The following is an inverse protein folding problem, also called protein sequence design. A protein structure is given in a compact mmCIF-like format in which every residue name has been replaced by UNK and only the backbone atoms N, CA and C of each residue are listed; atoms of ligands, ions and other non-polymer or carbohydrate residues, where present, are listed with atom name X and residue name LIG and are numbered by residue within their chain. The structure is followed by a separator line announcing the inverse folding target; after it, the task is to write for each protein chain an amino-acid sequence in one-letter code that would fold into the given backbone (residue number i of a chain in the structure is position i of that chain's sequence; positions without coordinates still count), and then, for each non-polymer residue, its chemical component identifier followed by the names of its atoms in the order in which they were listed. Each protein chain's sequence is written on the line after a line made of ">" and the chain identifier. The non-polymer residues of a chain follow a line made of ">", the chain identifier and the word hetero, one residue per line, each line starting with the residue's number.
data_IF_682297701143
#
_entry.id   IF_682297701143
#
_cell.length_a   1.000
_cell.length_b   1.000
_cell.length_c   1.000
_cell.angle_alpha   90.00
_cell.angle_beta   90.00
_cell.angle_gamma   90.00
#
_symmetry.space_group_name_H-M   'P 1'
#
loop_
_entity.id
_entity.type
_entity.pdbx_description
1 polymer ?
#
# COMPACT_ATOMS: atom_id res chain seq x y z
N UNK A 1 -20.35 23.68 -0.76
CA UNK A 1 -20.10 22.23 -1.98
C UNK A 1 -18.60 21.37 -1.40
N UNK A 2 -18.76 20.56 -1.17
CA UNK A 2 -17.82 19.53 -0.38
C UNK A 2 -17.37 18.64 -1.98
N UNK A 3 -16.42 19.32 -2.29
CA UNK A 3 -15.46 18.68 -3.67
C UNK A 3 -15.46 17.35 -3.56
N UNK A 4 -16.20 16.68 -4.31
CA UNK A 4 -15.97 15.20 -4.36
C UNK A 4 -14.30 15.21 -4.41
N UNK A 5 -13.44 13.84 -4.21
CA UNK A 5 -12.20 13.69 -4.81
C UNK A 5 -11.78 13.31 -6.00
N UNK A 6 -10.70 13.43 -6.76
CA UNK A 6 -10.57 13.32 -7.85
C UNK A 6 -10.89 11.69 -8.67
N UNK A 7 -11.36 11.54 -9.47
CA UNK A 7 -11.67 10.29 -9.61
C UNK A 7 -10.29 9.10 -10.31
N UNK A 8 -9.08 9.98 -10.18
CA UNK A 8 -7.75 9.56 -10.22
C UNK A 8 -7.41 8.96 -8.63
N UNK A 9 -8.07 9.61 -7.55
CA UNK A 9 -7.61 8.67 -6.35
C UNK A 9 -8.45 7.19 -5.48
N UNK A 10 -9.21 7.26 -6.92
CA UNK A 10 -10.15 5.92 -6.60
C UNK A 10 -9.55 5.21 -8.04
N UNK A 11 -8.69 5.52 -9.00
CA UNK A 11 -7.44 4.58 -9.33
C UNK A 11 -6.70 3.90 -9.24
N UNK A 12 -6.04 5.31 -8.73
CA UNK A 12 -4.47 5.10 -7.68
C UNK A 12 -4.92 3.51 -6.45
N UNK A 13 -6.18 4.08 -5.63
CA UNK A 13 -6.68 3.10 -4.86
C UNK A 13 -6.76 1.55 -5.43
N UNK A 14 -7.41 1.23 -6.81
CA UNK A 14 -7.74 0.15 -7.23
C UNK A 14 -6.26 -0.35 -7.91
N UNK A 15 -5.65 0.13 -8.27
CA UNK A 15 -4.25 0.23 -8.26
C UNK A 15 -3.19 -0.80 -7.99
N UNK A 16 -3.17 -0.03 -6.38
CA UNK A 16 -2.99 -0.48 -5.32
C UNK A 16 -3.37 -1.66 -4.91
N UNK A 17 -5.11 -1.94 -4.90
CA UNK A 17 -5.65 -3.41 -4.65
C UNK A 17 -5.34 -4.36 -5.05
N UNK A 18 -5.35 -4.08 -6.37
CA UNK A 18 -4.59 -5.30 -7.45
C UNK A 18 -3.16 -5.32 -7.67
N UNK A 19 -2.21 -4.79 -6.60
CA UNK A 19 -0.69 -4.75 -6.45
C UNK A 19 0.08 -4.14 -8.00
N UNK A 20 -0.63 -3.26 -8.71
CA UNK A 20 -0.41 -2.47 -9.34
C UNK A 20 0.59 -1.42 -8.74
N UNK A 21 1.58 -1.79 -8.16
CA UNK A 21 1.82 -0.18 -6.58
C UNK A 21 2.79 0.89 -7.76
N UNK A 22 3.22 0.65 -8.74
CA UNK A 22 4.05 1.87 -9.73
C UNK A 22 2.62 2.62 -9.70
N UNK A 23 1.45 1.64 -10.37
CA UNK A 23 0.97 2.63 -11.55
C UNK A 23 0.14 3.51 -9.98
N UNK A 24 -0.55 2.79 -9.14
CA UNK A 24 -0.91 3.53 -8.06
C UNK A 24 0.04 4.68 -7.66
N UNK A 25 1.17 4.56 -7.70
CA UNK A 25 2.65 5.66 -7.74
C UNK A 25 1.97 6.75 -8.91
N UNK A 26 2.36 6.68 -9.86
CA UNK A 26 2.19 7.34 -10.96
C UNK A 26 0.60 8.07 -10.98
N UNK A 27 -0.10 7.10 -10.81
CA UNK A 27 -1.85 8.15 -11.02
C UNK A 27 -1.94 9.14 -10.03
N UNK A 28 -1.37 9.33 -8.60
CA UNK A 28 -2.09 9.85 -7.25
C UNK A 28 -0.53 11.06 -7.33
N UNK A 29 0.51 10.58 -7.95
CA UNK A 29 1.77 11.85 -8.12
C UNK A 29 1.25 12.88 -8.76
N UNK A 30 0.07 12.45 -9.77
CA UNK A 30 -0.29 13.27 -10.99
C UNK A 30 -1.19 14.18 -10.62
N UNK A 31 -2.20 14.01 -9.55
CA UNK A 31 -3.47 14.65 -8.63
C UNK A 31 -2.64 15.42 -7.67
N UNK A 32 -1.23 14.72 -6.58
CA UNK A 32 -0.32 15.43 -5.56
C UNK A 32 0.11 16.62 -5.55
N UNK A 33 0.76 17.11 -7.08
CA UNK A 33 1.06 18.58 -7.65
C UNK A 33 -0.21 19.52 -7.49
N UNK A 34 -1.13 19.24 -7.58
CA UNK A 34 -2.53 20.20 -7.87
C UNK A 34 -3.48 19.93 -6.76
N UNK A 35 -3.50 19.01 -5.55
CA UNK A 35 -4.13 18.97 -4.30
C UNK A 35 -3.87 19.92 -3.43
N UNK A 36 -5.08 20.66 -2.85
CA UNK A 36 -4.85 21.21 -1.44
C UNK A 36 -3.89 21.08 -0.70
N UNK A 37 -3.53 21.35 0.86
CA UNK A 37 -2.66 21.19 1.33
C UNK A 37 -3.07 19.92 2.26
N UNK A 38 -4.30 19.99 2.77
CA UNK A 38 -4.45 18.75 3.32
C UNK A 38 -4.84 17.48 2.65
N UNK A 39 -5.26 17.37 1.51
CA UNK A 39 -4.63 16.51 0.24
C UNK A 39 -3.78 15.71 0.11
N UNK A 40 -3.08 16.85 -0.29
CA UNK A 40 -1.42 16.95 -0.49
C UNK A 40 -0.72 15.84 0.34
N UNK A 41 -0.60 15.75 2.20
CA UNK A 41 0.27 15.10 2.75
C UNK A 41 -0.22 13.87 2.49
N UNK A 42 -2.11 13.66 2.57
CA UNK A 42 -2.78 12.43 2.11
C UNK A 42 -2.13 11.64 0.96
N UNK A 43 -2.34 11.96 -0.24
CA UNK A 43 -1.86 11.46 -1.17
C UNK A 43 -0.50 11.14 -1.46
N UNK A 44 0.26 11.51 -0.84
CA UNK A 44 1.72 11.32 -0.88
C UNK A 44 2.06 10.17 0.03
N UNK A 45 1.38 10.20 1.85
CA UNK A 45 1.04 9.38 1.98
C UNK A 45 0.88 7.63 1.61
N UNK A 46 0.02 7.79 0.54
CA UNK A 46 -0.37 6.40 -0.16
C UNK A 46 0.39 5.92 -0.83
N UNK A 47 1.49 7.48 -1.55
CA UNK A 47 2.12 6.90 -2.84
C UNK A 47 3.23 5.99 -2.65
N UNK A 48 3.88 6.84 -0.86
CA UNK A 48 4.74 6.63 -0.63
C UNK A 48 5.31 4.94 -0.22
N UNK A 49 3.66 4.75 0.15
CA UNK A 49 3.43 3.24 0.32
C UNK A 49 3.64 2.15 -0.61
N UNK A 50 2.92 2.93 -1.48
CA UNK A 50 2.70 1.91 -2.81
C UNK A 50 4.40 1.80 -3.48
N UNK A 51 4.85 2.78 -3.97
CA UNK A 51 6.41 2.75 -4.20
C UNK A 51 7.42 1.81 -3.03
N UNK A 52 7.12 2.39 -1.77
CA UNK A 52 7.52 1.34 -0.86
C UNK A 52 7.48 -0.16 -0.67
N UNK A 53 6.50 -0.89 -1.29
CA UNK A 53 5.69 -2.08 -1.99
C UNK A 53 6.45 -2.49 -3.33
N UNK A 54 6.77 -1.77 -4.11
CA UNK A 54 7.52 -2.32 -5.44
C UNK A 54 8.74 -1.71 -5.17
N UNK A 55 9.72 -1.20 -4.28
CA UNK A 55 10.69 -1.58 -4.16
C UNK A 55 11.20 -2.56 -3.37
N UNK A 56 10.31 -2.92 -2.34
CA UNK A 56 10.40 -4.39 -1.93
C UNK A 56 10.08 -5.89 -2.91
N UNK A 57 9.45 -5.42 -3.40
CA UNK A 57 9.02 -6.77 -4.62
C UNK A 57 9.86 -6.93 -5.66
N UNK A 58 10.71 -5.87 -5.76
CA UNK A 58 12.12 -5.73 -6.53
C UNK A 58 13.54 -5.96 -5.75
N UNK A 59 13.75 -6.23 -4.34
CA UNK A 59 14.41 -6.52 -3.60
C UNK A 59 15.41 -5.24 -3.05
N UNK A 60 14.59 -4.12 -3.43
CA UNK A 60 15.17 -3.02 -3.19
C UNK A 60 15.11 -2.74 -1.54
N UNK A 61 15.68 -3.27 -0.63
CA UNK A 61 15.66 -2.81 1.37
C UNK A 61 15.52 -1.03 1.16
N UNK A 62 16.35 -0.48 0.57
CA UNK A 62 16.64 0.74 1.26
C UNK A 62 15.55 1.53 1.18
N UNK A 63 14.86 1.52 -0.30
CA UNK A 63 13.89 2.28 -0.95
C UNK A 63 12.32 2.23 -0.36
N UNK A 64 12.41 0.17 0.17
CA UNK A 64 11.06 0.17 0.81
C UNK A 64 10.73 0.70 2.28
N UNK A 65 12.12 0.83 2.81
CA UNK A 65 12.83 0.96 4.46
C UNK A 65 12.49 2.68 4.54
N UNK A 66 12.77 3.40 3.68
CA UNK A 66 12.99 5.02 3.69
C UNK A 66 11.09 5.37 2.88
N UNK A 67 10.88 5.20 2.53
CA UNK A 67 9.77 5.47 1.46
C UNK A 67 8.10 4.99 2.30
N UNK A 68 8.19 3.72 2.52
CA UNK A 68 7.50 2.85 3.70
C UNK A 68 7.35 3.74 5.04
N UNK A 69 8.44 4.46 5.86
CA UNK A 69 8.34 5.05 7.00
C UNK A 69 7.95 6.29 6.87
N UNK A 70 8.29 7.18 5.76
CA UNK A 70 8.03 8.53 5.26
C UNK A 70 6.45 8.63 5.09
N UNK A 71 6.15 7.81 4.65
CA UNK A 71 4.77 7.16 3.70
C UNK A 71 3.79 7.11 5.02
N UNK A 72 4.11 6.28 6.46
CA UNK A 72 3.56 6.10 7.46
C UNK A 72 3.74 7.73 8.41
N UNK A 73 4.59 8.34 8.42
CA UNK A 73 4.20 9.24 9.33
C UNK A 73 3.83 10.57 8.65
N UNK A 74 3.18 9.89 7.59
CA UNK A 74 2.46 11.00 6.52
C UNK A 74 0.90 11.13 6.95
N UNK A 75 0.75 9.46 6.94
CA UNK A 75 -0.73 9.26 7.35
C UNK A 75 -1.03 9.40 8.17
N UNK A 76 -0.27 9.25 9.86
CA UNK A 76 -0.54 9.63 10.61
C UNK A 76 -1.79 10.70 11.37
N UNK A 77 -1.67 11.73 11.09
CA UNK A 77 -3.01 13.08 11.26
C UNK A 77 -3.91 12.47 10.42
N UNK A 78 -4.35 11.76 9.80
CA UNK A 78 -5.31 10.97 8.80
C UNK A 78 -6.41 9.61 9.63
N UNK A 79 -5.68 9.14 10.53
CA UNK A 79 -6.23 7.99 11.03
C UNK A 79 -7.08 8.25 11.70
N UNK A 80 -8.50 7.53 11.93
CA UNK A 80 -8.57 5.77 11.33
C UNK A 80 -8.81 6.04 10.22
N UNK A 81 -9.31 7.18 9.34
CA UNK A 81 -9.60 7.00 8.18
C UNK A 81 -10.20 8.16 7.61
N UNK A 82 -9.72 8.36 6.08
CA UNK A 82 -10.13 9.56 5.37
C UNK A 82 -10.40 9.42 3.85
N UNK A 83 -11.15 10.43 3.30
CA UNK A 83 -11.95 10.35 1.94
C UNK A 83 -12.67 8.45 2.28
N UNK A 84 -13.05 7.77 3.00
CA UNK A 84 -13.76 6.46 3.50
C UNK A 84 -12.68 5.74 3.57
N UNK A 85 -11.51 5.82 3.38
CA UNK A 85 -10.41 4.96 2.95
C UNK A 85 -9.73 4.42 4.66
N UNK A 86 -9.89 2.99 5.03
CA UNK A 86 -9.40 2.76 6.21
C UNK A 86 -8.28 2.74 6.25
N UNK A 87 -7.71 3.67 6.64
CA UNK A 87 -6.41 4.02 6.95
C UNK A 87 -5.43 3.49 8.25
N UNK A 88 -6.34 3.14 9.45
CA UNK A 88 -5.78 2.24 10.25
C UNK A 88 -4.96 0.93 9.81
N UNK A 89 -5.98 0.50 8.97
CA UNK A 89 -5.21 -1.03 8.45
C UNK A 89 -4.34 -0.98 7.80
N UNK A 90 -4.18 0.14 6.62
CA UNK A 90 -3.47 0.35 5.73
C UNK A 90 -1.70 0.42 6.25
N UNK A 91 -1.97 1.32 7.53
CA UNK A 91 -0.78 1.67 8.26
C UNK A 91 -0.58 0.72 9.08
N UNK A 92 -0.75 0.12 9.41
CA UNK A 92 -0.79 -1.26 10.31
C UNK A 92 -0.19 -1.98 9.46
N UNK A 93 -0.57 -2.48 8.74
CA UNK A 93 0.00 -3.53 7.49
C UNK A 93 1.51 -2.93 7.02
N UNK A 94 1.39 -1.80 6.86
CA UNK A 94 2.50 -1.10 6.25
C UNK A 94 3.79 -1.10 7.20
N UNK A 95 3.25 -0.89 8.75
CA UNK A 95 3.74 -0.50 9.76
C UNK A 95 4.81 -1.98 9.93
N UNK A 96 3.59 -3.34 9.99
CA UNK A 96 4.13 -4.79 10.27
C UNK A 96 5.50 -5.18 9.62
N UNK A 97 5.27 -4.69 7.78
CA UNK A 97 5.95 -5.02 6.94
C UNK A 97 7.53 -4.16 6.96
N UNK A 98 7.11 -2.80 7.32
CA UNK A 98 8.31 -1.87 7.75
C UNK A 98 8.99 -2.60 8.98
N UNK A 99 9.00 -2.94 10.00
CA UNK A 99 9.00 -4.02 11.33
C UNK A 99 9.96 -4.86 10.74
N UNK A 100 9.60 -5.84 9.70
CA UNK A 100 9.86 -7.05 9.66
C UNK A 100 11.28 -6.63 8.07
N UNK A 101 11.39 -5.54 7.91
CA UNK A 101 12.20 -5.46 6.86
C UNK A 101 13.43 -5.03 7.56
N UNK A 102 13.43 -3.87 8.33
CA UNK A 102 13.95 -3.81 9.39
C UNK A 102 14.78 -4.40 10.06
N UNK A 103 14.40 -5.30 10.25
CA UNK A 103 14.59 -6.51 11.24
C UNK A 103 15.65 -7.66 10.69
N UNK A 104 15.21 -7.63 9.47
CA UNK A 104 15.22 -8.85 8.84
C UNK A 104 17.07 -8.22 8.39
N UNK A 105 16.99 -6.89 7.93
CA UNK A 105 18.32 -6.30 7.01
C UNK A 105 18.19 -6.14 5.32
N UNK A 106 19.00 -5.41 5.29
CA UNK A 106 19.38 -5.16 3.57
C UNK A 106 19.67 -6.94 3.00
N UNK A 107 20.81 -7.97 3.56
CA UNK A 107 21.47 -8.90 3.02
C UNK A 107 20.62 -10.16 2.75
N UNK A 108 19.24 -10.25 3.86
CA UNK A 108 17.49 -11.05 3.73
C UNK A 108 16.81 -10.28 3.24
N UNK A 109 16.74 -9.24 2.60
CA UNK A 109 15.00 -8.91 1.79
C UNK A 109 14.95 -9.66 0.77
N UNK A 110 15.83 -10.74 0.24
CA UNK A 110 15.36 -11.40 -0.95
C UNK A 110 15.00 -12.96 -0.63
N UNK A 111 14.55 -13.03 0.76
CA UNK A 111 14.45 -14.27 1.64
C UNK A 111 12.86 -14.36 1.47
N UNK A 112 12.50 -12.80 1.37
CA UNK A 112 10.99 -12.87 1.39
C UNK A 112 10.26 -12.33 0.38
N UNK A 113 9.15 -12.76 -0.09
CA UNK A 113 8.28 -12.97 -1.59
C UNK A 113 7.39 -11.93 -1.34
N UNK A 114 6.97 -11.12 -1.80
CA UNK A 114 5.56 -10.38 -2.03
C UNK A 114 5.01 -11.21 -3.03
N UNK A 115 3.77 -11.20 -2.40
CA UNK A 115 2.25 -11.68 -3.31
C UNK A 115 1.40 -10.25 -3.22
N UNK A 116 1.02 -10.37 -4.25
CA UNK A 116 0.13 -9.43 -4.96
C UNK A 116 -1.23 -10.25 -5.54
N UNK A 117 -3.12 -9.31 -4.86
CA UNK A 117 -3.86 -10.14 -5.49
C UNK A 117 -3.73 -10.88 -6.46
N UNK A 118 -3.13 -10.31 -8.23
CA UNK A 118 -2.83 -10.62 -9.19
C UNK A 118 -2.31 -12.42 -9.30
N UNK A 119 -1.79 -12.47 -7.99
CA UNK A 119 -0.09 -13.78 -8.62
C UNK A 119 -1.48 -15.03 -7.51
N UNK A 120 -2.79 -14.35 -6.92
CA UNK A 120 -3.52 -15.99 -6.33
C UNK A 120 -4.12 -16.70 -7.59
N UNK A 121 -4.49 -16.50 -8.74
CA UNK A 121 -5.18 -17.24 -9.60
C UNK A 121 -4.58 -18.60 -10.05
N UNK A 122 -2.99 -18.34 -9.58
CA UNK A 122 -1.89 -18.77 -10.30
C UNK A 122 -1.44 -20.04 -8.99
N UNK A 123 -2.35 -20.23 -7.43
CA UNK A 123 -1.70 -20.73 -6.63
C UNK A 123 -3.15 -22.20 -6.71
N UNK A 124 -2.43 -23.09 -7.77
CA UNK A 124 -3.41 -24.76 -7.74
C UNK A 124 -2.51 -25.14 -6.56
N UNK A 125 -3.50 -25.60 -5.47
CA UNK A 125 -3.32 -26.09 -3.90
C UNK A 125 -2.78 -27.53 -4.71
N UNK A 126 -2.68 -28.10 -5.55
CA UNK A 126 -2.34 -29.58 -6.17
C UNK A 126 -0.16 -28.74 -6.53
N UNK A 127 0.01 -27.60 -6.84
CA UNK A 127 1.14 -27.02 -7.67
C UNK A 127 1.80 -25.70 -6.90
N UNK A 128 1.48 -25.71 -5.45
CA UNK A 128 1.95 -25.13 -4.53
C UNK A 128 3.68 -25.32 -4.41
N UNK A 129 4.32 -25.11 -5.52
CA UNK A 129 5.59 -25.75 -5.27
C UNK A 129 6.12 -25.54 -4.16
N UNK A 130 7.46 -26.12 -4.20
CA UNK A 130 7.58 -26.26 -2.72
C UNK A 130 9.36 -25.00 -2.85
N UNK A 131 9.15 -24.02 -3.89
CA UNK A 131 10.19 -23.26 -4.45
C UNK A 131 10.08 -22.21 -3.66
N UNK A 132 9.02 -21.58 -2.99
CA UNK A 132 9.25 -20.21 -2.37
C UNK A 132 9.81 -20.76 -0.57
N UNK A 133 11.26 -20.93 -0.78
CA UNK A 133 11.97 -21.13 0.60
C UNK A 133 11.73 -19.90 0.88
N UNK A 134 11.42 -18.73 0.61
CA UNK A 134 10.96 -17.28 1.31
C UNK A 134 10.05 -17.18 2.38
N UNK A 135 9.91 -16.09 3.16
CA UNK A 135 8.40 -16.31 3.94
C UNK A 135 7.95 -15.32 3.19
N UNK A 136 6.81 -15.77 2.72
CA UNK A 136 5.60 -14.76 1.95
C UNK A 136 5.35 -13.76 2.58
N UNK A 137 4.87 -12.78 2.31
CA UNK A 137 4.48 -11.77 2.25
C UNK A 137 3.37 -10.98 1.64
N UNK A 138 1.87 -11.33 2.39
CA UNK A 138 1.12 -10.49 1.38
C UNK A 138 0.31 -9.24 1.70
N UNK A 139 0.54 -8.68 0.01
CA UNK A 139 -0.39 -7.01 -0.06
C UNK A 139 -1.97 -7.22 0.33
N UNK A 140 -2.40 -6.60 1.30
CA UNK A 140 -3.81 -6.31 1.67
C UNK A 140 -4.25 -5.49 0.99
N UNK A 141 -5.13 -5.45 0.29
CA UNK A 141 -6.10 -4.26 -0.25
C UNK A 141 -6.29 -3.09 0.87
N UNK A 142 -6.46 -1.87 0.45
CA UNK A 142 -7.19 -0.54 1.04
C UNK A 142 -8.63 -0.94 0.49
N UNK A 143 -9.03 -0.64 2.55
CA UNK A 143 -10.66 -1.03 2.79
C UNK A 143 -11.65 0.20 2.33
N UNK A 144 -12.30 0.49 1.58
CA UNK A 144 -13.22 1.53 1.63
C UNK A 144 -13.95 1.27 2.99
N UNK A 145 -14.80 2.04 3.75
CA UNK A 145 -15.33 1.86 4.82
C UNK A 145 -16.83 2.37 4.23
N UNK A 146 -17.55 1.53 4.09
CA UNK A 146 -18.87 1.46 3.93
C UNK A 146 -20.21 2.63 4.45
N UNK A 147 -20.44 3.58 4.38
CA UNK A 147 -20.85 4.40 5.18
C UNK A 147 -22.20 2.92 5.85
N UNK A 148 -22.19 3.42 7.48
CA UNK A 148 -22.74 2.23 8.10
C UNK A 148 -24.07 3.27 7.95
N UNK A 149 -24.89 2.71 6.94
CA UNK A 149 -26.88 3.42 7.38
C UNK A 149 -27.17 2.69 8.48
N UNK A 150 -26.96 3.60 9.34
CA UNK A 150 -27.65 3.32 10.61
C UNK A 150 -29.10 2.68 10.23
N UNK A 151 -29.35 2.18 9.75
CA UNK A 151 -31.09 1.50 9.73
C UNK A 151 -31.92 1.71 11.40
N UNK A 152 -32.86 2.64 11.39
CA UNK A 152 -33.58 2.81 12.71
C UNK A 152 -34.22 1.68 13.03
#
# INVERSE_FOLDING_TARGET
>A
MGDAFPVELWQGIEAFNQGHFYACHDILEAIWFQAEEEDKKFYQGILQIAVGLYHFGNGNWRGAVILMGEGLSRLQGYLPDYAGLDLEQLTQDAGDLLSTLQTLGADRVGDLVLLTPEDEPAINPATADKTLQGKVIRSRPIIQKSSITKEE
#
